data_IF_902687174534
#
_entry.id   IF_902687174534
#
_cell.length_a   1.000
_cell.length_b   1.000
_cell.length_c   1.000
_cell.angle_alpha   90.00
_cell.angle_beta   90.00
_cell.angle_gamma   90.00
#
_symmetry.space_group_name_H-M   'P 1'
#
loop_
_entity.id
_entity.type
_entity.pdbx_description
1 polymer ?
#
# COMPACT_ATOMS: atom_id res chain seq x y z
N UNK A 1 50.49 47.43 21.64
CA UNK A 1 49.35 46.64 22.02
C UNK A 1 49.02 46.53 20.51
N UNK A 2 48.29 45.09 20.40
CA UNK A 2 48.56 44.85 19.14
C UNK A 2 47.83 43.00 19.20
N UNK A 3 49.10 42.50 19.85
CA UNK A 3 48.98 40.88 20.15
C UNK A 3 47.36 39.91 20.33
N UNK A 4 46.34 40.66 20.75
CA UNK A 4 45.58 40.09 21.59
C UNK A 4 44.26 40.08 20.27
N UNK A 5 44.36 40.77 19.42
CA UNK A 5 43.03 40.77 18.75
C UNK A 5 43.18 39.83 17.13
N UNK A 6 44.68 39.33 17.01
CA UNK A 6 45.14 38.10 15.81
C UNK A 6 44.31 36.96 16.35
N UNK A 7 44.17 36.70 17.72
CA UNK A 7 43.92 35.35 18.04
C UNK A 7 42.45 35.41 18.39
N UNK A 8 42.00 36.20 18.70
CA UNK A 8 40.40 36.62 18.55
C UNK A 8 40.13 36.74 17.15
N UNK A 9 40.75 36.82 16.37
CA UNK A 9 40.27 36.60 14.72
C UNK A 9 40.14 35.18 14.19
N UNK A 10 41.52 34.52 14.96
CA UNK A 10 41.59 32.77 14.38
C UNK A 10 40.09 32.22 14.67
N UNK A 11 39.91 32.41 16.39
CA UNK A 11 38.84 31.62 16.77
C UNK A 11 37.30 31.91 16.20
N UNK A 12 37.19 33.45 15.30
CA UNK A 12 36.22 33.69 14.79
C UNK A 12 35.91 33.38 13.53
N UNK A 13 36.89 32.79 12.87
CA UNK A 13 37.05 32.62 11.65
C UNK A 13 36.84 30.32 11.60
N UNK A 14 37.15 30.27 12.75
CA UNK A 14 37.05 29.06 12.45
C UNK A 14 35.46 28.76 12.61
N UNK A 15 35.04 29.57 13.61
CA UNK A 15 33.59 29.35 14.79
C UNK A 15 32.83 30.01 13.49
N UNK A 16 33.04 30.58 12.55
CA UNK A 16 32.14 30.93 11.52
C UNK A 16 31.98 29.73 10.43
N UNK A 17 33.52 29.22 10.28
CA UNK A 17 33.08 27.84 9.23
C UNK A 17 32.23 26.85 10.25
N UNK A 18 32.72 26.29 11.32
CA UNK A 18 32.27 25.69 11.69
C UNK A 18 30.30 25.92 12.42
N UNK A 19 30.32 27.13 12.23
CA UNK A 19 28.61 27.50 12.29
C UNK A 19 27.87 27.03 11.01
N UNK A 20 28.66 27.63 9.87
CA UNK A 20 28.20 27.00 8.78
C UNK A 20 28.17 25.48 8.13
N UNK A 21 29.07 25.13 8.85
CA UNK A 21 29.44 23.36 8.73
C UNK A 21 28.29 22.90 9.33
N UNK A 22 27.73 23.62 9.89
CA UNK A 22 26.32 22.58 11.06
C UNK A 22 25.41 23.50 10.11
N UNK A 23 24.92 24.27 9.91
CA UNK A 23 23.98 25.00 9.32
C UNK A 23 23.60 23.93 7.97
N UNK A 24 24.81 24.15 7.48
CA UNK A 24 24.75 23.26 5.95
C UNK A 24 24.52 21.85 5.89
N UNK A 25 24.67 20.74 6.93
CA UNK A 25 24.78 20.00 7.56
C UNK A 25 23.23 19.41 8.00
N UNK A 26 22.30 20.64 8.75
CA UNK A 26 20.74 21.19 8.66
C UNK A 26 20.19 21.68 8.21
N UNK A 27 20.97 22.30 7.25
CA UNK A 27 19.79 22.27 5.84
C UNK A 27 19.62 20.88 5.04
N UNK A 28 20.78 20.16 4.52
CA UNK A 28 20.84 18.98 4.26
C UNK A 28 20.28 17.54 4.81
N UNK A 29 19.58 17.69 6.21
CA UNK A 29 18.89 16.70 6.80
C UNK A 29 17.41 17.57 6.38
N UNK A 30 17.39 18.90 6.26
CA UNK A 30 15.92 19.16 6.11
C UNK A 30 15.17 18.98 5.00
N UNK A 31 16.15 18.97 3.83
CA UNK A 31 15.90 18.85 2.93
C UNK A 31 15.42 17.23 1.95
N UNK A 32 16.50 16.56 3.06
CA UNK A 32 16.13 15.00 2.71
C UNK A 32 14.83 14.48 3.50
N UNK A 33 14.51 15.34 4.79
CA UNK A 33 12.98 15.30 5.52
C UNK A 33 12.03 15.51 4.40
N UNK A 34 11.71 16.76 3.90
CA UNK A 34 10.98 17.32 2.80
C UNK A 34 10.89 16.08 2.23
N UNK A 35 11.94 15.91 1.41
CA UNK A 35 12.02 15.38 0.34
C UNK A 35 11.35 13.59 0.39
N UNK A 36 11.85 13.15 1.43
CA UNK A 36 10.93 11.81 1.64
C UNK A 36 10.01 11.82 2.09
N UNK A 37 9.03 12.95 2.74
CA UNK A 37 8.05 13.43 3.45
C UNK A 37 6.83 13.22 1.96
N UNK A 38 7.36 14.18 0.27
CA UNK A 38 6.51 14.13 -0.56
C UNK A 38 6.81 12.80 -1.35
N UNK A 39 7.52 11.98 -1.34
CA UNK A 39 7.59 10.57 -1.78
C UNK A 39 6.17 10.20 -0.98
N UNK A 40 6.30 9.89 0.18
CA UNK A 40 5.78 8.77 1.17
C UNK A 40 4.19 9.79 0.87
N UNK A 41 3.93 10.66 0.94
CA UNK A 41 2.51 11.15 0.44
C UNK A 41 1.88 10.31 -1.25
N UNK A 42 2.83 10.40 -2.21
CA UNK A 42 2.59 9.84 -3.40
C UNK A 42 2.37 8.47 -3.51
N UNK A 43 3.23 7.71 -2.18
CA UNK A 43 2.86 6.56 -2.67
C UNK A 43 1.15 6.18 -1.51
N UNK A 44 1.09 7.14 -0.70
CA UNK A 44 -0.21 6.43 -0.23
C UNK A 44 -1.21 6.84 -0.17
N UNK A 45 -1.27 7.94 -1.85
CA UNK A 45 -2.44 8.11 -2.28
C UNK A 45 -2.34 6.94 -3.27
N UNK A 46 -1.31 6.43 -4.07
CA UNK A 46 -1.13 5.18 -4.64
C UNK A 46 -2.19 3.84 -4.26
N UNK A 47 -1.38 3.74 -3.14
CA UNK A 47 -2.02 2.62 -2.09
C UNK A 47 -3.57 2.66 -1.75
N UNK A 48 -4.45 4.12 -1.62
CA UNK A 48 -5.90 4.49 -1.16
C UNK A 48 -6.02 4.06 -1.99
N UNK A 49 -5.82 4.43 -3.79
CA UNK A 49 -6.62 4.50 -5.02
C UNK A 49 -6.94 2.87 -5.57
N UNK A 50 -5.09 2.08 -5.24
CA UNK A 50 -5.60 0.74 -5.52
C UNK A 50 -5.97 0.39 -4.43
N UNK A 51 -6.50 0.26 -3.48
CA UNK A 51 -7.20 -0.45 -2.35
C UNK A 51 -8.97 0.10 -2.66
N UNK A 52 -9.24 1.22 -3.14
CA UNK A 52 -10.41 1.46 -3.27
C UNK A 52 -10.88 1.24 -5.09
N UNK A 53 -10.01 0.47 -5.68
CA UNK A 53 -10.33 -0.01 -6.82
C UNK A 53 -10.54 -1.73 -6.63
N UNK A 54 -9.41 -2.32 -5.80
CA UNK A 54 -9.85 -3.42 -5.64
C UNK A 54 -11.04 -3.76 -4.41
N UNK A 55 -11.78 -2.66 -4.42
CA UNK A 55 -12.86 -2.83 -3.35
C UNK A 55 -14.22 -2.51 -4.20
N UNK A 56 -13.75 -1.97 -5.17
CA UNK A 56 -14.92 -1.53 -6.17
C UNK A 56 -15.21 -2.95 -6.96
N UNK A 57 -13.86 -3.45 -7.51
CA UNK A 57 -14.12 -4.47 -8.15
C UNK A 57 -14.59 -5.68 -7.53
N UNK A 58 -14.11 -5.95 -6.13
CA UNK A 58 -14.70 -6.79 -5.26
C UNK A 58 -16.67 -6.91 -5.17
N UNK A 59 -16.93 -5.76 -5.29
CA UNK A 59 -18.51 -5.03 -5.02
C UNK A 59 -19.34 -4.85 -6.73
N UNK A 60 -18.73 -5.59 -7.46
CA UNK A 60 -19.23 -5.75 -9.08
C UNK A 60 -19.93 -6.83 -9.14
N UNK A 61 -19.79 -8.04 -7.84
CA UNK A 61 -20.54 -9.37 -7.80
C UNK A 61 -20.82 -9.50 -6.29
N UNK A 62 -22.05 -10.67 -6.19
CA UNK A 62 -22.44 -10.65 -4.80
C UNK A 62 -21.53 -12.62 -5.14
N UNK A 63 -21.43 -13.11 -5.96
CA UNK A 63 -20.90 -14.41 -6.50
C UNK A 63 -19.79 -14.83 -7.04
N UNK A 64 -19.01 -15.10 -6.55
CA UNK A 64 -17.81 -15.59 -6.93
C UNK A 64 -17.51 -16.01 -8.90
N UNK A 65 -18.30 -16.54 -9.16
CA UNK A 65 -18.44 -17.27 -10.35
C UNK A 65 -18.68 -16.02 -11.24
N UNK A 66 -19.20 -15.00 -11.26
CA UNK A 66 -19.44 -13.47 -11.99
C UNK A 66 -18.26 -12.66 -11.85
N UNK A 67 -17.57 -13.22 -10.70
CA UNK A 67 -16.64 -12.44 -10.63
C UNK A 67 -15.16 -12.98 -11.38
N UNK A 68 -15.17 -14.52 -11.32
CA UNK A 68 -14.14 -15.18 -11.84
C UNK A 68 -14.62 -14.92 -13.81
N UNK A 69 -15.70 -14.54 -13.82
CA UNK A 69 -16.22 -14.30 -15.32
C UNK A 69 -14.84 -12.83 -15.79
N UNK A 70 -15.00 -12.12 -14.58
CA UNK A 70 -14.48 -10.91 -14.90
C UNK A 70 -12.86 -11.10 -14.27
N UNK A 71 -12.01 -11.85 -14.93
CA UNK A 71 -10.84 -12.42 -13.94
C UNK A 71 -9.60 -11.38 -14.02
N UNK A 72 -9.82 -9.93 -15.43
CA UNK A 72 -8.88 -8.96 -15.12
C UNK A 72 -9.78 -7.52 -15.88
N UNK A 73 -9.28 -6.71 -15.91
CA UNK A 73 -9.52 -5.52 -16.09
C UNK A 73 -8.50 -4.50 -15.96
N UNK A 74 -8.86 -3.05 -16.78
CA UNK A 74 -7.60 -1.50 -16.46
C UNK A 74 -8.60 -0.79 -15.94
N UNK A 75 -8.31 0.07 -15.00
CA UNK A 75 -8.70 1.75 -14.88
C UNK A 75 -8.15 2.50 -14.68
N UNK A 76 -7.53 3.59 -15.53
CA UNK A 76 -6.95 5.14 -15.54
C UNK A 76 -5.47 4.09 -15.46
N UNK A 77 -4.60 4.52 -14.78
CA UNK A 77 -3.40 3.92 -14.55
C UNK A 77 -2.64 2.43 -14.10
N UNK A 78 -4.03 2.10 -13.59
CA UNK A 78 -4.31 0.73 -12.65
C UNK A 78 -4.55 -0.47 -13.62
N UNK A 79 -4.28 -1.70 -13.04
CA UNK A 79 -4.37 -2.69 -14.12
C UNK A 79 -4.83 -3.90 -12.61
N UNK A 80 -5.81 -4.59 -12.95
CA UNK A 80 -6.25 -5.22 -11.97
C UNK A 80 -6.60 -7.16 -12.06
N UNK A 81 -6.68 -7.84 -11.57
CA UNK A 81 -6.56 -9.63 -12.08
C UNK A 81 -7.41 -10.09 -10.45
N UNK A 82 -8.30 -10.40 -11.00
CA UNK A 82 -9.00 -11.49 -9.75
C UNK A 82 -9.18 -12.89 -9.90
N UNK A 83 -8.59 -13.65 -8.73
CA UNK A 83 -8.46 -15.23 -8.85
C UNK A 83 -9.48 -15.54 -7.92
N UNK A 84 -10.05 -16.86 -7.91
CA UNK A 84 -11.21 -16.94 -7.80
C UNK A 84 -10.64 -19.34 -7.57
N UNK A 85 -10.88 -19.20 -5.67
CA UNK A 85 -10.84 -20.33 -5.43
C UNK A 85 -11.83 -21.24 -4.91
N UNK A 86 -12.88 -22.05 -5.54
CA UNK A 86 -14.10 -22.71 -4.58
C UNK A 86 -13.66 -23.32 -3.38
N UNK A 87 -14.30 -23.51 -2.09
CA UNK A 87 -13.75 -23.90 -1.23
C UNK A 87 -15.55 -24.44 -0.47
N UNK A 88 -15.26 -26.21 -0.48
CA UNK A 88 -16.38 -26.32 0.45
C UNK A 88 -16.14 -26.04 1.76
N UNK A 89 -16.83 -24.82 2.38
CA UNK A 89 -16.69 -24.61 3.93
C UNK A 89 -17.72 -25.44 5.16
N UNK A 90 -17.16 -25.79 5.72
CA UNK A 90 -17.90 -26.12 7.10
C UNK A 90 -18.35 -25.04 7.92
N UNK A 91 -20.09 -24.43 8.03
CA UNK A 91 -20.06 -23.64 9.27
C UNK A 91 -19.87 -24.54 10.34
N UNK A 92 -18.82 -24.09 11.71
CA UNK A 92 -18.77 -24.26 12.89
C UNK A 92 -20.34 -23.70 13.57
N UNK A 93 -20.79 -24.27 14.24
CA UNK A 93 -22.37 -24.40 14.82
C UNK A 93 -21.46 -24.41 16.39
N UNK A 94 -21.49 -22.92 17.04
CA UNK A 94 -20.69 -23.38 18.61
C UNK A 94 -22.35 -23.90 19.26
N UNK A 95 -23.27 -23.87 18.67
CA UNK A 95 -24.44 -25.11 19.48
C UNK A 95 -24.44 -26.50 19.54
N UNK A 96 -24.76 -27.36 20.26
CA UNK A 96 -25.03 -28.74 20.58
C UNK A 96 -26.13 -29.34 18.86
N UNK A 97 -26.48 -28.39 18.04
CA UNK A 97 -26.74 -29.01 17.27
C UNK A 97 -25.86 -29.90 16.16
N UNK A 98 -26.46 -30.76 15.15
CA UNK A 98 -25.85 -31.17 14.06
C UNK A 98 -25.11 -29.94 13.48
N UNK A 99 -24.21 -30.61 12.81
CA UNK A 99 -23.41 -29.98 12.36
C UNK A 99 -24.03 -29.58 10.94
N UNK A 100 -24.27 -27.94 10.56
CA UNK A 100 -24.85 -27.49 9.35
C UNK A 100 -24.43 -28.42 8.17
N UNK A 101 -25.01 -27.50 7.28
CA UNK A 101 -24.66 -28.13 5.16
C UNK A 101 -23.44 -27.52 5.04
N UNK A 102 -22.46 -28.15 4.53
CA UNK A 102 -21.64 -27.26 3.84
C UNK A 102 -21.79 -26.62 2.88
N UNK A 103 -21.19 -25.26 3.17
CA UNK A 103 -21.58 -23.79 2.12
C UNK A 103 -20.28 -24.32 1.24
N UNK A 104 -20.67 -23.49 -0.26
CA UNK A 104 -19.79 -23.78 -1.23
C UNK A 104 -20.03 -22.17 -1.30
N UNK A 105 -18.20 -21.96 -1.06
CA UNK A 105 -17.68 -20.60 -1.38
C UNK A 105 -16.66 -20.48 -2.22
N UNK A 106 -16.36 -19.42 -2.01
CA UNK A 106 -15.26 -19.18 -3.00
C UNK A 106 -14.00 -18.15 -2.54
N UNK A 107 -12.36 -18.69 -2.30
CA UNK A 107 -11.74 -17.60 -2.17
C UNK A 107 -11.53 -16.74 -2.63
N UNK A 108 -12.33 -15.30 -3.00
CA UNK A 108 -11.60 -14.30 -4.68
C UNK A 108 -10.29 -13.25 -3.83
N UNK A 109 -9.32 -13.17 -4.28
CA UNK A 109 -8.38 -12.24 -4.71
C UNK A 109 -8.73 -11.35 -5.41
N UNK A 110 -8.22 -10.25 -4.95
CA UNK A 110 -8.02 -8.95 -6.58
C UNK A 110 -6.86 -8.21 -6.16
N UNK A 111 -6.00 -8.13 -7.28
CA UNK A 111 -4.51 -7.64 -6.76
C UNK A 111 -4.41 -7.05 -7.98
N UNK A 112 -4.35 -5.84 -7.26
CA UNK A 112 -3.89 -4.08 -8.35
C UNK A 112 -2.67 -4.27 -8.38
N UNK A 113 -1.93 -3.94 -10.03
CA UNK A 113 -0.86 -3.65 -10.23
C UNK A 113 -0.96 -1.89 -11.00
N UNK A 114 0.54 -1.15 -10.82
CA UNK A 114 0.43 0.26 -11.37
C UNK A 114 1.00 -0.34 -12.95
N UNK A 115 0.23 0.33 -14.02
CA UNK A 115 0.94 -0.08 -15.24
C UNK A 115 1.34 -1.03 -15.40
N UNK A 116 2.15 -1.90 -16.44
CA UNK A 116 3.18 -3.36 -16.82
C UNK A 116 3.75 -3.73 -15.63
N UNK A 117 3.77 -3.33 -13.92
CA UNK A 117 4.34 -3.42 -12.93
C UNK A 117 4.21 -5.09 -12.66
N UNK A 118 4.69 -5.64 -11.83
CA UNK A 118 4.61 -7.47 -11.62
C UNK A 118 4.48 -7.10 -10.36
N UNK A 119 4.73 -6.73 -9.51
CA UNK A 119 4.18 -6.30 -7.96
C UNK A 119 3.26 -5.49 -7.77
N UNK A 120 2.06 -6.25 -6.77
CA UNK A 120 0.88 -6.03 -6.71
C UNK A 120 0.90 -4.47 -5.74
N UNK A 121 0.38 -3.25 -5.83
CA UNK A 121 0.52 -2.67 -5.20
C UNK A 121 -1.07 -2.14 -4.07
N UNK A 122 -1.90 -3.24 -4.48
CA UNK A 122 -2.39 -3.57 -3.11
C UNK A 122 -3.38 -5.24 -3.77
N UNK A 123 -3.27 -5.85 -2.77
CA UNK A 123 -4.23 -7.43 -2.93
C UNK A 123 -5.32 -7.59 -1.60
N UNK A 124 -6.22 -8.01 -2.23
CA UNK A 124 -7.65 -7.92 -1.18
C UNK A 124 -7.87 -9.44 -1.34
N UNK A 125 -8.24 -9.94 -0.79
CA UNK A 125 -8.52 -11.36 -0.53
C UNK A 125 -10.13 -11.40 0.58
N UNK A 126 -11.40 -12.10 -0.09
CA UNK A 126 -12.81 -11.74 0.52
C UNK A 126 -13.06 -13.70 0.42
N UNK A 127 -14.19 -13.64 0.88
CA UNK A 127 -14.93 -15.12 0.90
C UNK A 127 -16.19 -14.47 0.31
N UNK A 128 -16.70 -14.87 -1.21
CA UNK A 128 -17.90 -15.00 -1.72
C UNK A 128 -18.57 -16.04 -1.77
N UNK A 129 -19.99 -15.99 -1.50
CA UNK A 129 -20.70 -17.45 -2.12
C UNK A 129 -20.30 -18.03 -3.64
N UNK A 130 -19.97 -19.37 -3.91
CA UNK A 130 -19.87 -20.12 -4.82
C UNK A 130 -21.59 -21.25 -4.92
N UNK A 131 -22.37 -20.79 -6.25
CA UNK A 131 -22.93 -21.50 -6.71
C UNK A 131 -22.43 -22.54 -7.17
N UNK A 132 -22.64 -23.62 -6.66
CA UNK A 132 -22.43 -25.07 -8.06
C UNK A 132 -23.28 -25.06 -9.06
N UNK A 133 -22.40 -24.22 -10.39
CA UNK A 133 -23.26 -24.49 -11.22
C UNK A 133 -24.66 -26.33 -11.28
N UNK A 134 -25.53 -25.75 -11.69
CA UNK A 134 -26.73 -27.04 -12.12
C UNK A 134 -26.35 -27.68 -13.05
#
# INVERSE_FOLDING_TARGET
MGRRDAHRRGFALLEALVAMAIASIALATLYRSVGQGSKNVVEVEARVEAALLAKSVLAEATFAEDLARLAEGRSGPWRWVVSTAPEQVQVLQESSLPAGPALSAARVTVEVFRGEGSTPVSTWTTWKPWRSAP
#
